data_IF_326404691686
#
_entry.id   IF_326404691686
#
_cell.length_a   1.000
_cell.length_b   1.000
_cell.length_c   1.000
_cell.angle_alpha   90.00
_cell.angle_beta   90.00
_cell.angle_gamma   90.00
#
_symmetry.space_group_name_H-M   'P 1'
#
loop_
_entity.id
_entity.type
_entity.pdbx_description
1 polymer ?
#
# COMPACT_ATOMS: atom_id res chain seq x y z
N UNK A 1 9.86 -6.97 -11.81
CA UNK A 1 10.53 -6.93 -11.20
C UNK A 1 9.81 -6.00 -9.53
N UNK A 2 10.28 -6.68 -8.45
CA UNK A 2 9.77 -6.17 -7.39
C UNK A 2 10.99 -5.40 -7.21
N UNK A 3 10.44 -3.84 -6.50
CA UNK A 3 10.49 -3.07 -5.93
C UNK A 3 11.95 -3.66 -4.94
N UNK A 4 13.08 -3.25 -4.86
CA UNK A 4 14.11 -3.60 -4.06
C UNK A 4 13.64 -3.21 -2.75
N UNK A 5 13.40 -3.61 -1.94
CA UNK A 5 12.62 -3.38 -0.23
C UNK A 5 13.53 -3.67 0.64
N UNK A 6 14.09 -1.94 1.83
CA UNK A 6 14.58 -2.43 2.85
C UNK A 6 14.07 -2.51 3.67
N UNK A 7 14.72 -3.16 4.68
CA UNK A 7 14.33 -3.01 6.61
C UNK A 7 14.06 -1.63 6.81
N UNK A 8 13.22 -1.36 7.30
CA UNK A 8 12.43 -0.47 8.15
C UNK A 8 11.87 0.86 7.32
N UNK A 9 11.58 0.37 5.51
CA UNK A 9 10.54 1.09 4.96
C UNK A 9 9.26 1.03 5.44
N UNK A 10 8.71 2.04 4.38
CA UNK A 10 7.04 2.22 4.79
C UNK A 10 6.47 1.86 3.13
N UNK A 11 5.75 1.21 2.99
CA UNK A 11 5.35 0.64 1.87
C UNK A 11 3.56 0.86 1.51
N UNK A 12 3.43 1.49 0.55
CA UNK A 12 1.94 1.40 0.53
C UNK A 12 1.48 0.91 -0.83
N UNK A 13 0.65 -0.25 -0.58
CA UNK A 13 0.35 -1.05 -2.26
C UNK A 13 -0.93 -0.03 -2.28
N UNK A 14 -1.19 0.29 -3.97
CA UNK A 14 -2.73 1.04 -4.42
C UNK A 14 -3.25 -0.17 -5.29
N UNK A 15 -4.19 -0.70 -4.43
CA UNK A 15 -5.29 -1.29 -4.83
C UNK A 15 -4.62 -2.96 -4.58
N UNK A 16 -4.83 -2.85 -2.82
CA UNK A 16 -4.17 -4.17 -3.00
C UNK A 16 -5.07 -5.67 -2.73
N UNK A 17 -6.48 -5.10 -2.56
CA UNK A 17 -7.02 -6.79 -3.22
C UNK A 17 -6.88 -7.38 -1.41
N UNK A 18 -6.81 -8.81 -1.92
CA UNK A 18 -6.63 -9.55 -0.62
C UNK A 18 -5.52 -9.63 0.29
N UNK A 19 -4.80 -8.67 -0.50
CA UNK A 19 -3.60 -8.59 0.71
C UNK A 19 -2.47 -9.16 0.31
N UNK A 20 -2.30 -9.96 -0.56
CA UNK A 20 -0.69 -10.74 -0.93
C UNK A 20 0.47 -10.40 -1.15
N UNK A 21 0.33 -8.66 -1.92
CA UNK A 21 1.75 -8.26 -2.13
C UNK A 21 2.11 -7.19 -0.67
N UNK A 22 1.08 -6.57 -0.39
CA UNK A 22 1.32 -5.87 1.51
C UNK A 22 1.80 -7.08 2.62
N UNK A 23 1.77 -8.16 2.41
CA UNK A 23 2.20 -9.00 3.19
C UNK A 23 3.33 -9.85 3.01
N UNK A 24 3.68 -9.38 1.78
CA UNK A 24 4.55 -9.82 1.12
C UNK A 24 5.69 -9.07 1.11
N UNK A 25 5.12 -7.76 1.31
CA UNK A 25 6.17 -6.54 1.60
C UNK A 25 6.30 -6.16 3.40
N UNK A 26 5.66 -6.42 3.68
CA UNK A 26 5.64 -6.31 5.21
C UNK A 26 6.75 -7.21 5.68
N UNK A 27 6.88 -8.52 5.05
CA UNK A 27 7.70 -9.76 5.70
C UNK A 27 9.10 -8.72 4.90
N UNK A 28 9.51 -8.54 3.82
CA UNK A 28 10.47 -7.89 3.40
C UNK A 28 11.69 -6.53 4.13
N UNK A 29 10.29 -5.63 4.90
CA UNK A 29 10.42 -4.00 5.20
C UNK A 29 11.12 -4.87 7.02
N UNK A 30 10.59 -6.09 7.22
CA UNK A 30 10.71 -6.59 8.59
C UNK A 30 9.62 -5.77 9.37
N UNK A 31 10.21 -6.18 10.84
CA UNK A 31 9.37 -5.64 11.57
C UNK A 31 9.81 -4.32 12.13
N UNK A 32 10.99 -3.50 12.23
CA UNK A 32 11.19 -2.01 12.28
C UNK A 32 9.90 -1.38 10.86
N UNK A 33 9.94 -2.08 9.76
CA UNK A 33 9.08 -1.32 8.71
C UNK A 33 7.56 -0.94 8.35
N UNK A 34 7.11 -1.25 7.78
CA UNK A 34 5.72 -0.95 7.77
C UNK A 34 4.72 -1.09 6.30
N UNK A 35 3.73 -1.60 6.07
CA UNK A 35 3.19 -2.11 4.69
C UNK A 35 1.35 -1.57 5.07
N UNK A 36 1.21 -1.06 3.98
CA UNK A 36 -0.34 -0.42 3.84
C UNK A 36 -0.77 -0.91 3.00
N UNK A 37 -1.99 -1.70 2.82
CA UNK A 37 -2.81 -1.64 1.46
C UNK A 37 -3.85 -0.68 1.53
N UNK A 38 -4.19 -0.39 0.10
CA UNK A 38 -5.38 0.67 0.26
C UNK A 38 -6.19 0.12 -1.05
N UNK A 39 -7.12 -0.22 -0.43
CA UNK A 39 -8.84 -0.59 -1.59
C UNK A 39 -9.68 -0.25 -1.60
N UNK A 40 -10.65 0.21 -2.71
CA UNK A 40 -11.51 1.07 -2.32
C UNK A 40 -13.16 -0.24 -1.66
N UNK A 41 -12.73 -1.26 -1.80
CA UNK A 41 -14.14 -2.45 -1.73
C UNK A 41 -13.75 -2.46 -0.35
N UNK A 42 -15.30 -2.79 0.64
CA UNK A 42 -15.19 -3.36 1.94
C UNK A 42 -15.15 -4.61 1.99
N UNK A 43 -15.40 -5.58 0.65
CA UNK A 43 -15.18 -6.92 0.76
C UNK A 43 -13.43 -7.23 0.84
N UNK A 44 -12.73 -6.05 -0.09
CA UNK A 44 -11.62 -6.57 0.06
C UNK A 44 -10.60 -6.81 1.38
N UNK A 45 -11.03 -5.24 1.95
CA UNK A 45 -10.58 -5.01 2.82
C UNK A 45 -10.89 -5.76 4.29
N UNK A 46 -11.66 -6.40 4.29
CA UNK A 46 -12.17 -7.74 4.96
C UNK A 46 -11.61 -8.47 4.55
N UNK A 47 -11.26 -9.19 3.41
CA UNK A 47 -10.56 -10.47 3.22
C UNK A 47 -8.80 -10.02 3.21
N UNK A 48 -8.39 -9.16 2.92
CA UNK A 48 -6.86 -8.86 3.51
C UNK A 48 -6.95 -8.87 4.57
N UNK A 49 -7.71 -8.14 5.31
CA UNK A 49 -7.61 -7.95 7.30
C UNK A 49 -7.69 -9.81 7.87
N UNK A 50 -8.64 -10.69 7.53
CA UNK A 50 -8.61 -11.93 7.68
C UNK A 50 -7.28 -12.67 7.01
N UNK A 51 -6.68 -12.20 6.15
CA UNK A 51 -5.11 -12.75 5.57
C UNK A 51 -3.80 -12.41 6.52
N UNK A 52 -3.61 -11.16 6.51
CA UNK A 52 -3.11 -10.23 7.86
C UNK A 52 -3.40 -11.50 9.28
N UNK A 53 -4.63 -11.54 9.83
CA UNK A 53 -4.64 -12.77 10.92
C UNK A 53 -4.16 -13.47 10.60
N UNK A 54 -4.34 -14.96 9.61
CA UNK A 54 -3.95 -15.67 9.63
C UNK A 54 -2.45 -15.89 9.38
N UNK A 55 -1.53 -14.80 8.62
CA UNK A 55 -0.10 -14.94 8.50
C UNK A 55 0.34 -14.01 9.56
N UNK A 56 -0.44 -13.45 11.09
CA UNK A 56 0.43 -13.32 12.18
C UNK A 56 1.22 -11.65 11.50
N UNK A 57 0.75 -11.15 10.59
CA UNK A 57 1.50 -9.93 10.39
C UNK A 57 1.35 -8.24 11.14
N UNK A 58 1.43 -8.07 12.08
CA UNK A 58 1.62 -6.94 12.91
C UNK A 58 1.77 -6.07 12.63
N UNK A 59 2.47 -5.84 11.22
CA UNK A 59 3.30 -4.57 10.86
C UNK A 59 2.74 -4.03 9.58
N UNK A 60 1.05 -4.75 9.66
CA UNK A 60 -0.04 -4.51 8.50
C UNK A 60 -0.92 -3.47 8.38
N UNK A 61 -1.30 -2.74 8.09
CA UNK A 61 -2.67 -2.03 7.81
C UNK A 61 -3.10 -2.10 6.79
N UNK A 62 -4.49 -1.94 6.22
CA UNK A 62 -5.57 -2.14 5.42
C UNK A 62 -6.69 -1.06 5.66
N UNK A 63 -6.41 -0.03 4.85
CA UNK A 63 -7.21 1.17 4.39
C UNK A 63 -8.38 0.87 3.28
N UNK A 64 -9.54 1.45 4.10
CA UNK A 64 -10.64 1.72 3.18
C UNK A 64 -10.40 2.70 2.16
N UNK A 65 -10.30 3.14 0.68
CA UNK A 65 -10.65 4.17 0.41
C UNK A 65 -10.18 4.22 -1.66
N UNK A 66 -10.16 5.36 -2.06
CA UNK A 66 -9.85 5.61 -3.41
C UNK A 66 -8.65 5.85 -3.58
N UNK A 67 -7.65 5.47 -5.44
CA UNK A 67 -6.61 5.64 -5.09
C UNK A 67 -6.32 7.22 -5.59
N UNK A 68 -7.47 8.00 -5.55
CA UNK A 68 -7.61 9.47 -5.67
C UNK A 68 -7.38 10.09 -4.36
N UNK A 69 -7.75 9.28 -3.35
CA UNK A 69 -7.38 10.37 -2.50
C UNK A 69 -7.40 9.07 -1.06
N UNK A 70 -6.08 9.37 -0.81
CA UNK A 70 -5.05 8.39 -0.13
C UNK A 70 -5.33 8.67 1.09
N UNK A 71 -5.82 8.12 1.87
CA UNK A 71 -5.98 8.54 3.44
C UNK A 71 -4.81 8.38 4.49
N UNK A 72 -3.36 8.84 4.11
CA UNK A 72 -2.54 8.94 4.30
C UNK A 72 -1.99 10.25 4.90
N UNK A 73 -0.75 10.73 5.72
CA UNK A 73 -0.10 12.42 5.50
C UNK A 73 0.37 12.41 4.61
N UNK A 74 1.26 13.40 4.26
CA UNK A 74 1.88 13.87 3.00
C UNK A 74 3.41 13.43 3.62
N UNK A 75 4.18 13.02 2.61
CA UNK A 75 5.28 12.33 2.90
C UNK A 75 5.68 11.43 4.24
N UNK A 76 4.77 10.27 3.87
CA UNK A 76 4.79 9.79 4.93
C UNK A 76 5.15 8.02 4.79
N UNK A 77 5.43 7.36 3.47
CA UNK A 77 5.66 6.50 2.30
C UNK A 77 7.39 6.70 2.23
N UNK A 78 7.72 5.42 1.73
CA UNK A 78 9.23 5.66 1.44
C UNK A 78 8.47 4.44 -0.14
N UNK A 79 7.89 3.91 -0.38
CA UNK A 79 8.08 3.01 -1.32
C UNK A 79 6.21 3.11 -2.00
N UNK A 80 5.95 3.34 -3.08
CA UNK A 80 4.71 2.82 -3.17
C UNK A 80 4.60 1.80 -4.55
N UNK A 81 3.86 0.71 -4.86
CA UNK A 81 3.64 -0.55 -5.47
C UNK A 81 2.44 -0.15 -6.10
N UNK A 82 2.09 -0.45 -7.45
CA UNK A 82 0.51 -0.38 -7.72
C UNK A 82 0.73 -1.68 -8.62
N UNK A 83 -0.10 -2.58 -8.81
CA UNK A 83 -0.10 -3.79 -9.54
C UNK A 83 -1.64 -3.45 -10.39
N UNK A 84 -1.14 -3.30 -11.80
CA UNK A 84 -2.40 -2.87 -12.86
C UNK A 84 -3.60 -2.04 -12.18
N UNK A 85 -3.49 -1.24 -10.80
CA UNK A 85 -5.28 -0.67 -10.42
C UNK A 85 -4.97 0.77 -10.92
N UNK A 86 -3.59 1.28 -11.45
CA UNK A 86 -3.53 2.74 -11.95
C UNK A 86 -4.02 3.06 -13.20
N UNK A 87 -4.52 1.97 -14.05
CA UNK A 87 -4.70 1.75 -15.38
C UNK A 87 -6.36 1.65 -15.64
N UNK A 88 -7.18 1.44 -14.02
CA UNK A 88 -8.23 1.28 -13.99
C UNK A 88 -9.23 2.30 -13.53
N UNK A 89 -8.25 3.79 -12.85
CA UNK A 89 -8.47 5.11 -12.81
C UNK A 89 -9.27 6.15 -13.84
N UNK A 90 -10.15 6.76 -13.39
CA UNK A 90 -10.70 7.54 -14.59
C UNK A 90 -9.54 8.99 -14.46
N UNK A 91 -9.08 9.36 -13.57
CA UNK A 91 -8.27 10.25 -13.21
C UNK A 91 -7.04 10.12 -13.23
N UNK A 92 -6.32 9.49 -13.55
CA UNK A 92 -4.82 9.04 -13.63
C UNK A 92 -4.22 9.81 -13.34
N UNK A 93 -4.18 11.47 -13.57
CA UNK A 93 -3.60 12.87 -12.74
C UNK A 93 -3.94 13.17 -11.63
N UNK A 94 -4.80 13.00 -10.90
CA UNK A 94 -5.30 12.79 -9.65
C UNK A 94 -4.19 11.53 -9.09
N UNK A 95 -4.70 10.76 -9.49
CA UNK A 95 -3.98 9.78 -8.45
C UNK A 95 -2.39 9.49 -8.49
N UNK A 96 -1.59 10.08 -9.07
CA UNK A 96 -0.33 10.79 -9.47
C UNK A 96 0.22 11.59 -8.29
N UNK A 97 -0.78 12.71 -8.31
CA UNK A 97 -0.80 13.96 -7.41
C UNK A 97 -0.90 13.37 -5.92
N UNK A 98 -1.85 12.05 -5.78
CA UNK A 98 -1.68 11.74 -4.32
C UNK A 98 -0.96 10.61 -4.08
N UNK A 99 -0.34 9.79 -4.85
CA UNK A 99 0.92 9.06 -5.07
C UNK A 99 2.51 9.81 -4.69
N UNK A 100 2.24 10.94 -5.26
CA UNK A 100 3.40 11.99 -4.93
C UNK A 100 3.40 12.58 -3.75
N UNK A 101 1.80 12.85 -3.17
CA UNK A 101 2.04 13.93 -2.28
C UNK A 101 2.25 12.93 -0.75
N UNK A 102 1.85 11.85 -0.82
CA UNK A 102 2.51 10.79 0.49
C UNK A 102 3.47 9.99 0.01
N UNK A 103 4.05 10.10 -1.03
CA UNK A 103 5.40 10.01 -1.04
C UNK A 103 6.79 10.77 -0.16
N UNK A 104 7.68 10.22 0.64
CA UNK A 104 8.82 11.46 1.04
C UNK A 104 9.38 11.88 0.07
N UNK A 105 10.29 12.64 0.10
CA UNK A 105 11.13 13.19 -0.70
C UNK A 105 12.07 12.27 -1.02
N UNK A 106 12.42 11.39 -2.43
CA UNK A 106 13.79 10.65 -2.71
C UNK A 106 12.93 9.09 -2.39
N UNK A 107 11.24 8.65 -2.35
CA UNK A 107 11.07 7.92 -2.60
C UNK A 107 10.55 7.52 -3.96
N UNK A 108 9.84 6.16 -3.87
CA UNK A 108 10.00 5.23 -5.22
C UNK A 108 9.06 4.91 -5.61
#
# INVERSE_FOLDING_TARGET
ALAELTPGEVVLDLGSGGGIDVLLSAKRVGPSGRAYGLDMTEEMVALANENKRKAGADNVEFLKGEIENIPLPDNSVDVIISNCVINLSADKNQVLREAFRVLKPGGR
#
